data_IF_465568128038
#
_entry.id   IF_465568128038
#
_cell.length_a   1.000
_cell.length_b   1.000
_cell.length_c   1.000
_cell.angle_alpha   90.00
_cell.angle_beta   90.00
_cell.angle_gamma   90.00
#
_symmetry.space_group_name_H-M   'P 1'
#
loop_
_entity.id
_entity.type
_entity.pdbx_description
1 polymer ?
#
# COMPACT_ATOMS: atom_id res chain seq x y z
N UNK A 1 46.87 26.92 -51.94
CA UNK A 1 45.96 27.80 -51.44
C UNK A 1 45.41 26.17 -52.32
N UNK A 2 44.54 24.86 -51.66
CA UNK A 2 44.12 24.69 -50.80
C UNK A 2 42.65 25.43 -51.00
N UNK A 3 41.96 24.86 -51.13
CA UNK A 3 40.51 24.59 -50.36
C UNK A 3 39.65 23.40 -51.34
N UNK A 4 39.62 22.38 -50.78
CA UNK A 4 38.31 20.99 -51.12
C UNK A 4 38.04 20.79 -49.97
N UNK A 5 36.37 20.72 -49.79
CA UNK A 5 35.09 20.56 -48.65
C UNK A 5 35.58 19.25 -48.46
N UNK A 6 35.97 19.09 -46.85
CA UNK A 6 35.62 17.75 -46.51
C UNK A 6 35.07 17.83 -44.91
N UNK A 7 34.03 17.11 -44.68
CA UNK A 7 33.83 16.52 -43.29
C UNK A 7 33.33 17.02 -42.34
N UNK A 8 31.81 17.28 -42.16
CA UNK A 8 31.27 17.07 -40.89
C UNK A 8 31.79 16.19 -39.87
N UNK A 9 32.26 16.45 -38.60
CA UNK A 9 31.05 15.92 -37.06
C UNK A 9 31.84 16.16 -35.86
N UNK A 10 31.00 16.96 -35.26
CA UNK A 10 31.73 17.65 -33.63
C UNK A 10 32.39 16.08 -32.91
N UNK A 11 33.43 16.15 -32.34
CA UNK A 11 33.59 15.30 -31.25
C UNK A 11 33.75 16.14 -29.94
N UNK A 12 32.20 15.84 -29.46
CA UNK A 12 32.19 15.96 -27.94
C UNK A 12 31.74 14.69 -26.76
N UNK A 13 33.45 14.85 -26.84
CA UNK A 13 33.59 13.62 -25.54
C UNK A 13 32.79 14.07 -24.23
N UNK A 14 31.45 14.16 -24.54
CA UNK A 14 31.42 14.20 -22.83
C UNK A 14 31.18 13.01 -22.10
N UNK A 15 32.38 12.84 -20.89
CA UNK A 15 32.58 11.89 -20.24
C UNK A 15 31.40 11.40 -19.20
N UNK A 16 30.73 10.79 -19.70
CA UNK A 16 29.44 10.09 -18.75
C UNK A 16 30.22 9.41 -17.68
N UNK A 17 30.14 9.95 -16.82
CA UNK A 17 30.27 9.34 -15.38
C UNK A 17 29.54 8.53 -14.89
N UNK A 18 29.76 7.22 -14.71
CA UNK A 18 28.94 6.04 -14.83
C UNK A 18 28.95 5.84 -12.95
N UNK A 19 28.51 6.78 -12.24
CA UNK A 19 28.03 6.38 -10.83
C UNK A 19 27.04 5.40 -11.08
N UNK A 20 27.62 4.38 -10.10
CA UNK A 20 26.23 2.95 -10.75
C UNK A 20 25.19 3.67 -9.26
N UNK A 21 24.44 4.55 -9.75
CA UNK A 21 22.97 4.32 -8.54
C UNK A 21 22.95 2.98 -8.67
N UNK A 22 22.44 2.58 -7.51
CA UNK A 22 21.27 1.20 -6.77
C UNK A 22 20.45 1.13 -7.40
N UNK A 23 19.69 0.39 -8.35
CA UNK A 23 18.65 0.01 -8.94
C UNK A 23 17.40 -0.14 -7.90
N UNK A 24 17.32 1.25 -7.18
CA UNK A 24 15.91 1.21 -6.91
C UNK A 24 15.03 1.68 -8.01
N UNK A 25 14.15 0.85 -8.75
CA UNK A 25 14.06 0.59 -9.90
C UNK A 25 12.67 1.12 -9.89
N UNK A 26 12.22 2.10 -10.85
CA UNK A 26 11.19 2.47 -11.76
C UNK A 26 10.31 1.53 -11.91
N UNK A 27 9.98 -0.06 -11.14
CA UNK A 27 9.18 -1.22 -11.30
C UNK A 27 8.53 -0.82 -9.95
N UNK A 28 9.27 -0.15 -8.70
CA UNK A 28 8.82 -0.07 -7.60
C UNK A 28 7.82 1.35 -7.21
N UNK A 29 8.06 2.00 -7.83
CA UNK A 29 7.10 2.73 -8.33
C UNK A 29 5.92 2.77 -8.82
N UNK A 30 5.67 1.79 -9.65
CA UNK A 30 5.03 0.89 -10.77
C UNK A 30 4.02 0.42 -9.53
N UNK A 31 4.18 -0.75 -8.51
CA UNK A 31 3.74 -1.58 -8.05
C UNK A 31 3.39 -0.89 -6.67
N UNK A 32 3.99 0.61 -6.54
CA UNK A 32 3.12 1.37 -5.52
C UNK A 32 2.06 2.06 -6.14
N UNK A 33 2.01 2.57 -6.85
CA UNK A 33 0.75 3.43 -7.87
C UNK A 33 -0.35 2.33 -8.20
N UNK A 34 -0.02 0.89 -8.29
CA UNK A 34 -0.93 0.04 -8.34
C UNK A 34 -1.62 -0.30 -7.37
N UNK A 35 -1.00 -0.21 -6.23
CA UNK A 35 -1.58 -0.75 -4.56
C UNK A 35 -2.75 0.03 -4.31
N UNK A 36 -2.11 2.01 -4.64
CA UNK A 36 -2.81 2.99 -4.50
C UNK A 36 -4.00 2.85 -5.32
N UNK A 37 -3.90 2.60 -6.23
CA UNK A 37 -5.21 2.54 -7.70
C UNK A 37 -6.34 1.47 -7.11
N UNK A 38 -5.61 0.28 -6.54
CA UNK A 38 -6.62 -0.86 -6.57
C UNK A 38 -7.19 -1.03 -5.07
N UNK A 39 -6.50 -0.32 -4.15
CA UNK A 39 -7.38 -0.48 -2.47
C UNK A 39 -8.01 1.20 -2.31
N UNK A 40 -8.00 2.04 -3.62
CA UNK A 40 -8.46 3.84 -3.29
C UNK A 40 -7.29 4.37 -2.18
N UNK A 41 -6.46 4.15 -1.94
CA UNK A 41 -5.80 4.45 -1.01
C UNK A 41 -5.25 6.02 -1.41
N UNK A 42 -4.33 6.88 -0.48
CA UNK A 42 -3.66 7.80 -0.26
C UNK A 42 -2.74 7.59 0.21
N UNK A 43 -1.37 8.57 -0.47
CA UNK A 43 -0.13 8.60 -0.14
C UNK A 43 -0.47 8.71 1.33
N UNK A 44 0.18 8.08 2.09
CA UNK A 44 0.45 8.50 3.64
C UNK A 44 -0.95 7.51 4.64
N UNK A 45 -1.87 6.60 3.61
CA UNK A 45 -2.72 5.49 4.31
C UNK A 45 -4.01 6.28 4.73
N UNK A 46 -4.94 5.18 4.57
CA UNK A 46 -6.04 5.27 4.92
C UNK A 46 -6.95 4.41 6.13
N UNK A 47 -8.22 5.03 6.71
CA UNK A 47 -8.95 4.01 7.57
C UNK A 47 -10.32 3.46 6.93
N UNK A 48 -10.60 2.60 7.22
CA UNK A 48 -12.02 1.85 6.98
C UNK A 48 -12.40 2.02 8.33
N UNK A 49 -13.94 1.36 8.66
CA UNK A 49 -14.36 1.47 10.16
C UNK A 49 -13.47 0.50 11.00
N UNK A 50 -12.46 -0.25 10.70
CA UNK A 50 -11.94 -1.40 11.44
C UNK A 50 -10.63 -1.48 11.12
N UNK A 51 -9.71 -0.80 10.07
CA UNK A 51 -8.71 -1.58 10.06
C UNK A 51 -8.18 -0.05 9.62
N UNK A 52 -6.33 0.59 9.64
CA UNK A 52 -6.05 1.67 8.86
C UNK A 52 -4.76 0.87 7.98
N UNK A 53 -5.11 1.09 7.06
CA UNK A 53 -4.10 0.27 5.63
C UNK A 53 -3.66 1.66 5.25
N UNK A 54 -2.17 1.22 4.75
CA UNK A 54 -1.13 1.84 3.93
C UNK A 54 -0.77 0.85 2.76
N UNK A 55 -0.02 1.61 1.56
CA UNK A 55 0.18 0.83 0.54
C UNK A 55 1.97 1.19 0.84
N UNK A 56 2.78 -0.18 0.93
CA UNK A 56 4.32 0.26 1.06
C UNK A 56 5.03 0.30 -0.33
N UNK A 57 6.30 0.77 -0.31
CA UNK A 57 7.19 1.26 -1.46
C UNK A 57 6.99 -0.04 -2.58
N UNK A 58 7.21 -1.36 -1.65
CA UNK A 58 7.34 -2.25 -2.57
C UNK A 58 6.32 -2.84 -3.28
N UNK A 59 5.05 -1.87 -2.84
CA UNK A 59 3.67 -2.22 -4.07
C UNK A 59 2.80 -3.51 -2.83
N UNK A 60 3.36 -4.08 -1.51
CA UNK A 60 2.37 -4.63 -1.06
C UNK A 60 1.58 -3.59 -0.17
N UNK A 61 0.30 -4.30 0.30
CA UNK A 61 -0.61 -3.62 0.92
C UNK A 61 -0.64 -4.00 2.68
N UNK A 62 -0.28 -2.93 3.61
CA UNK A 62 -0.28 -3.63 4.84
C UNK A 62 -1.13 -2.74 5.90
N UNK A 63 -2.27 -3.54 6.55
CA UNK A 63 -3.27 -3.17 7.48
C UNK A 63 -3.06 -3.55 8.51
N UNK A 64 -3.79 -2.92 9.18
CA UNK A 64 -3.37 -2.88 11.03
C UNK A 64 -4.92 -3.10 11.39
N UNK A 65 -5.84 -3.74 11.82
CA UNK A 65 -6.53 -4.27 12.73
C UNK A 65 -6.68 -2.95 13.72
N UNK A 66 -7.63 -2.50 14.15
CA UNK A 66 -8.06 -1.41 15.58
C UNK A 66 -9.04 -2.46 16.13
N UNK A 67 -9.59 -3.27 16.13
CA UNK A 67 -10.20 -3.95 17.15
C UNK A 67 -10.40 -5.02 17.35
N UNK A 68 -9.09 -5.85 17.21
CA UNK A 68 -8.75 -7.11 16.66
C UNK A 68 -10.35 -8.30 18.20
N UNK A 69 -10.19 -7.88 18.74
CA UNK A 69 -10.92 -8.31 20.16
C UNK A 69 -12.51 -8.26 19.63
N UNK A 70 -12.84 -7.36 18.59
CA UNK A 70 -14.27 -7.31 18.55
C UNK A 70 -14.18 -8.32 17.51
N UNK A 71 -13.49 -8.26 16.51
CA UNK A 71 -13.40 -9.35 15.22
C UNK A 71 -13.17 -10.70 16.18
N UNK A 72 -12.56 -10.56 17.28
CA UNK A 72 -12.38 -12.30 17.55
C UNK A 72 -13.73 -12.49 17.98
N UNK A 73 -13.69 -11.36 18.65
CA UNK A 73 -15.90 -12.32 19.40
C UNK A 73 -16.99 -12.46 18.19
N UNK A 74 -16.71 -11.75 17.16
CA UNK A 74 -17.57 -11.49 16.21
C UNK A 74 -17.09 -13.13 15.58
N UNK A 75 -15.78 -13.58 15.16
CA UNK A 75 -15.62 -14.92 14.88
C UNK A 75 -16.06 -16.41 15.58
N UNK A 76 -15.97 -16.25 16.63
CA UNK A 76 -16.83 -17.10 17.65
C UNK A 76 -17.80 -17.09 17.84
N UNK A 77 -18.65 -16.25 17.48
CA UNK A 77 -20.38 -16.04 17.49
C UNK A 77 -21.01 -15.98 15.72
N UNK A 78 -20.00 -16.81 15.06
CA UNK A 78 -20.01 -17.20 13.39
C UNK A 78 -20.38 -15.54 12.27
N UNK A 79 -19.38 -15.07 12.56
CA UNK A 79 -19.03 -13.59 11.74
C UNK A 79 -20.49 -12.47 12.12
N UNK A 80 -21.01 -12.64 13.06
CA UNK A 80 -22.04 -11.83 13.29
C UNK A 80 -21.59 -11.25 14.30
N UNK A 81 -21.87 -10.06 14.82
CA UNK A 81 -21.63 -9.29 15.98
C UNK A 81 -22.85 -8.67 16.86
N UNK A 82 -24.16 -9.52 16.44
CA UNK A 82 -25.55 -9.39 17.69
C UNK A 82 -25.98 -10.65 17.15
N UNK A 83 -26.63 -11.20 18.60
CA UNK A 83 -27.28 -12.88 18.32
C UNK A 83 -28.30 -12.80 19.54
N UNK A 84 -29.40 -13.61 19.11
CA UNK A 84 -30.07 -14.29 20.16
C UNK A 84 -29.90 -14.90 21.01
N UNK A 85 -30.04 -15.05 22.49
CA UNK A 85 -29.65 -15.98 23.89
C UNK A 85 -30.97 -16.09 24.53
N UNK A 86 -31.56 -17.12 24.77
CA UNK A 86 -32.91 -17.38 25.55
C UNK A 86 -34.02 -15.88 25.42
N UNK A 87 -33.91 -15.59 24.27
CA UNK A 87 -34.92 -13.96 23.98
C UNK A 87 -33.77 -12.75 24.85
N UNK A 88 -32.83 -12.48 24.69
CA UNK A 88 -31.89 -11.53 25.27
C UNK A 88 -31.30 -11.20 23.89
N UNK A 89 -31.19 -9.91 23.50
CA UNK A 89 -29.96 -9.54 22.93
C UNK A 89 -28.91 -9.15 23.38
N UNK A 90 -27.84 -10.34 22.39
CA UNK A 90 -26.69 -10.25 22.59
C UNK A 90 -25.69 -9.13 21.75
N UNK A 91 -24.72 -9.08 22.03
CA UNK A 91 -23.39 -8.27 20.79
C UNK A 91 -22.69 -8.22 21.50
N UNK A 92 -21.22 -8.14 20.36
CA UNK A 92 -19.96 -7.87 20.85
C UNK A 92 -19.93 -6.16 20.93
N UNK A 93 -18.92 -5.64 21.91
CA UNK A 93 -18.59 -4.49 22.22
C UNK A 93 -17.07 -4.20 21.44
N UNK A 94 -16.82 -3.23 21.30
CA UNK A 94 -15.23 -2.85 20.90
C UNK A 94 -14.73 -3.22 21.50
N UNK A 95 -14.41 -3.61 22.79
CA UNK A 95 -13.41 -4.65 23.56
C UNK A 95 -13.18 -6.09 23.26
N UNK A 96 -14.18 -6.28 22.81
CA UNK A 96 -14.45 -7.67 22.23
C UNK A 96 -15.07 -8.35 23.72
N UNK A 97 -15.79 -7.95 24.73
CA UNK A 97 -16.74 -7.87 25.33
C UNK A 97 -17.95 -8.75 25.24
N UNK A 98 -18.90 -9.20 25.24
CA UNK A 98 -19.70 -9.60 24.90
C UNK A 98 -21.26 -8.63 25.72
N UNK A 99 -21.80 -8.18 25.57
CA UNK A 99 -23.46 -7.78 26.50
C UNK A 99 -24.58 -8.18 26.03
N UNK A 100 -25.28 -8.41 27.04
CA UNK A 100 -26.71 -9.17 27.04
C UNK A 100 -27.46 -8.64 28.25
#
# INVERSE_FOLDING_TARGET
MRTNVLLMIIQVFSISSAYSVPAKRQDDDSLYQKCLTENNGVDGGWNTEYEVCQCLKDGTLDCIDLFPEYHQCMKDHGGINHWLVDNRFCYCNWDGTIKC
#
